data_IF_542291180618
#
_entry.id   IF_542291180618
#
_cell.length_a   1.000
_cell.length_b   1.000
_cell.length_c   1.000
_cell.angle_alpha   90.00
_cell.angle_beta   90.00
_cell.angle_gamma   90.00
#
_symmetry.space_group_name_H-M   'P 1'
#
loop_
_entity.id
_entity.type
_entity.pdbx_description
1 polymer ?
#
# COMPACT_ATOMS: atom_id res chain seq x y z
N UNK A 1 7.69 47.97 24.37
CA UNK A 1 7.82 46.63 24.94
C UNK A 1 8.61 45.68 24.60
N UNK A 2 9.96 45.72 24.42
CA UNK A 2 10.36 44.05 23.53
C UNK A 2 10.38 42.98 24.75
N UNK A 3 9.83 41.90 24.37
CA UNK A 3 10.12 40.97 24.98
C UNK A 3 11.43 39.66 24.50
N UNK A 4 12.29 40.21 25.75
CA UNK A 4 13.14 39.27 25.98
C UNK A 4 12.60 38.04 25.51
N UNK A 5 13.26 37.26 24.05
CA UNK A 5 13.39 35.34 24.12
C UNK A 5 14.16 35.50 25.30
N UNK A 6 13.92 34.70 26.47
CA UNK A 6 14.93 33.96 26.80
C UNK A 6 15.54 33.47 26.12
N UNK A 7 16.91 31.93 26.89
CA UNK A 7 18.05 31.59 26.08
C UNK A 7 17.33 30.36 25.48
N UNK A 8 17.31 30.13 24.26
CA UNK A 8 16.85 28.83 23.69
C UNK A 8 17.82 28.18 23.99
N UNK A 9 17.66 27.16 25.15
CA UNK A 9 18.62 25.89 25.41
C UNK A 9 18.29 24.69 24.52
N UNK A 10 19.35 24.72 24.07
CA UNK A 10 19.47 23.56 22.50
C UNK A 10 19.84 22.34 23.03
N UNK A 11 19.29 21.34 22.91
CA UNK A 11 19.51 19.57 23.86
C UNK A 11 20.11 19.27 22.15
N UNK A 12 21.39 18.64 22.75
CA UNK A 12 22.11 17.38 22.11
C UNK A 12 22.03 16.00 21.95
N UNK A 13 21.49 15.01 20.87
CA UNK A 13 21.31 13.37 21.01
C UNK A 13 22.83 13.35 21.31
N UNK A 14 23.03 12.36 22.93
CA UNK A 14 24.26 12.11 23.14
C UNK A 14 24.70 11.11 22.39
N UNK A 15 24.37 10.65 21.45
CA UNK A 15 24.81 9.84 20.39
C UNK A 15 25.57 10.21 18.92
N UNK A 16 24.21 11.06 18.57
CA UNK A 16 24.82 11.60 17.38
C UNK A 16 25.15 13.22 17.13
N UNK A 17 24.98 14.04 18.31
CA UNK A 17 25.18 15.13 18.61
C UNK A 17 24.10 16.29 18.03
N UNK A 18 23.56 15.73 17.50
CA UNK A 18 22.47 16.74 16.27
C UNK A 18 21.87 17.43 17.60
N UNK A 19 21.46 18.77 17.12
CA UNK A 19 20.53 19.98 18.28
C UNK A 19 19.14 19.55 17.86
N UNK A 20 18.43 20.21 18.74
CA UNK A 20 16.96 19.83 19.07
C UNK A 20 16.36 21.04 19.81
N UNK A 21 15.81 22.05 19.41
CA UNK A 21 15.36 22.98 19.98
C UNK A 21 14.38 23.38 21.48
N UNK A 22 14.21 21.68 21.35
CA UNK A 22 13.04 20.89 22.11
C UNK A 22 13.64 19.73 23.04
N UNK A 23 12.78 19.18 24.23
CA UNK A 23 13.63 18.16 24.61
C UNK A 23 13.08 17.17 24.53
N UNK A 24 11.35 17.40 24.19
CA UNK A 24 10.81 16.63 23.41
C UNK A 24 10.54 16.31 22.32
N UNK A 25 11.68 17.00 21.51
CA UNK A 25 12.08 16.47 20.23
C UNK A 25 13.29 15.39 20.18
N UNK A 26 14.34 15.79 20.81
CA UNK A 26 15.48 15.09 21.62
C UNK A 26 15.31 13.70 21.73
N UNK A 27 14.16 13.10 22.80
CA UNK A 27 13.35 12.32 23.40
C UNK A 27 12.49 11.16 22.06
N UNK A 28 11.79 11.83 21.32
CA UNK A 28 11.52 11.31 20.18
C UNK A 28 11.91 10.82 18.81
N UNK A 29 13.48 11.60 19.10
CA UNK A 29 14.97 10.94 18.19
C UNK A 29 15.25 9.79 18.84
N UNK A 30 15.91 9.62 20.23
CA UNK A 30 16.32 8.49 21.07
C UNK A 30 16.16 7.19 20.58
N UNK A 31 15.26 6.60 20.04
CA UNK A 31 14.23 5.53 19.27
C UNK A 31 15.16 5.03 18.29
N UNK A 32 15.55 6.14 16.77
CA UNK A 32 16.26 6.13 16.19
C UNK A 32 17.68 4.95 16.14
N UNK A 33 18.58 5.61 17.54
CA UNK A 33 19.70 4.73 17.88
C UNK A 33 19.27 3.40 18.34
N UNK A 34 18.05 2.98 19.02
CA UNK A 34 18.24 2.15 19.66
C UNK A 34 16.97 0.96 18.87
N UNK A 35 16.72 1.62 17.47
CA UNK A 35 16.01 0.61 16.55
C UNK A 35 14.39 0.14 16.98
N UNK A 36 14.14 1.03 17.89
CA UNK A 36 12.73 1.00 19.14
C UNK A 36 11.97 1.05 18.11
N UNK A 37 11.97 2.40 17.09
CA UNK A 37 11.08 2.80 16.10
C UNK A 37 11.15 2.07 14.53
N UNK A 38 11.79 0.85 14.45
CA UNK A 38 12.03 0.29 13.28
C UNK A 38 11.18 -0.93 13.19
N UNK A 39 10.48 -0.71 11.87
CA UNK A 39 9.86 -2.38 11.58
C UNK A 39 11.00 -3.39 11.61
N UNK A 40 10.17 -4.31 12.93
CA UNK A 40 10.87 -5.73 12.41
C UNK A 40 10.49 -6.52 11.36
N UNK A 41 9.86 -6.02 10.13
CA UNK A 41 9.67 -6.73 9.24
C UNK A 41 10.26 -6.00 8.24
N UNK A 42 10.18 -5.11 7.95
CA UNK A 42 10.65 -4.05 6.71
C UNK A 42 12.14 -3.55 6.65
N UNK A 43 12.21 -3.48 8.24
CA UNK A 43 13.40 -2.63 8.16
C UNK A 43 13.21 -0.88 8.27
N UNK A 44 11.90 -0.68 8.35
CA UNK A 44 11.46 0.92 7.88
C UNK A 44 11.35 2.08 9.55
N UNK A 45 12.44 2.67 9.37
CA UNK A 45 12.73 3.38 10.96
C UNK A 45 11.39 4.31 10.67
N UNK A 46 10.45 4.53 11.80
CA UNK A 46 9.97 5.99 12.08
C UNK A 46 10.31 6.77 13.21
N UNK A 47 9.56 7.97 13.01
CA UNK A 47 9.47 8.77 13.90
C UNK A 47 9.15 8.68 15.12
N UNK A 48 8.06 7.81 15.16
CA UNK A 48 7.37 7.82 16.36
C UNK A 48 6.71 6.31 16.54
N UNK A 49 6.42 6.17 17.71
CA UNK A 49 5.75 4.78 18.13
C UNK A 49 4.50 4.40 17.63
N UNK A 50 3.63 5.62 17.64
CA UNK A 50 1.94 5.65 17.39
C UNK A 50 2.59 5.08 15.98
N UNK A 51 3.51 6.06 14.96
CA UNK A 51 3.75 5.70 13.75
C UNK A 51 4.13 4.51 12.57
N UNK A 52 5.06 4.43 13.96
CA UNK A 52 5.21 2.31 13.84
C UNK A 52 4.10 1.95 13.84
N UNK A 53 3.22 2.16 15.41
CA UNK A 53 2.02 0.99 15.86
C UNK A 53 1.22 1.17 14.36
N UNK A 54 0.91 2.08 13.49
CA UNK A 54 -0.23 2.79 12.63
C UNK A 54 0.56 1.98 11.48
N UNK A 55 1.88 2.12 10.97
CA UNK A 55 2.48 1.37 10.01
C UNK A 55 2.18 -0.24 10.24
N UNK A 56 2.61 -0.81 11.20
CA UNK A 56 1.88 -2.29 11.40
C UNK A 56 0.54 -2.47 11.19
N UNK A 57 0.01 -1.77 11.91
CA UNK A 57 -1.57 -1.88 11.58
C UNK A 57 -1.68 -1.85 9.72
N UNK A 58 -1.53 -0.57 9.04
CA UNK A 58 -1.78 -0.90 7.59
C UNK A 58 -1.14 -1.52 6.95
N UNK A 59 0.66 -1.50 6.98
CA UNK A 59 1.21 -1.72 5.89
C UNK A 59 1.57 -3.83 6.22
N UNK A 60 0.73 -3.94 7.16
CA UNK A 60 1.38 -5.19 7.38
C UNK A 60 2.21 -5.79 7.63
N UNK A 61 3.08 -5.05 8.66
CA UNK A 61 4.72 -5.53 9.03
C UNK A 61 4.89 -6.96 9.47
N UNK A 62 4.20 -7.95 8.78
CA UNK A 62 4.37 -8.96 9.16
C UNK A 62 3.91 -10.25 8.38
N UNK A 63 2.78 -9.83 7.17
CA UNK A 63 2.32 -10.56 6.41
C UNK A 63 2.87 -11.19 5.43
N UNK A 64 3.14 -12.11 5.64
CA UNK A 64 3.43 -13.46 3.95
C UNK A 64 2.89 -12.08 3.22
N UNK A 65 3.97 -12.12 2.12
CA UNK A 65 3.11 -11.88 0.83
C UNK A 65 2.09 -12.51 0.34
N UNK A 66 0.70 -12.05 0.09
CA UNK A 66 -0.20 -13.21 -0.26
C UNK A 66 0.35 -13.37 -2.27
N UNK A 67 0.54 -14.93 -1.96
CA UNK A 67 0.66 -15.34 -3.31
C UNK A 67 -0.04 -15.46 -3.97
N UNK A 68 -0.47 -14.92 -5.62
CA UNK A 68 -1.30 -15.95 -6.35
C UNK A 68 -1.37 -17.27 -6.45
N UNK A 69 -1.93 -18.04 -6.59
CA UNK A 69 -1.92 -19.41 -6.39
C UNK A 69 -1.32 -19.66 -8.00
N UNK A 70 -2.31 -19.02 -9.05
CA UNK A 70 -1.30 -19.56 -10.08
C UNK A 70 -0.53 -18.92 -11.23
N UNK A 71 0.60 -17.90 -10.40
CA UNK A 71 1.55 -17.03 -10.89
C UNK A 71 2.27 -16.81 -9.89
N UNK A 72 2.65 -16.98 -8.50
CA UNK A 72 2.98 -17.01 -7.48
C UNK A 72 3.77 -15.52 -7.40
N UNK A 73 2.64 -14.54 -8.11
CA UNK A 73 2.89 -13.17 -7.63
C UNK A 73 2.92 -12.63 -6.40
N UNK A 74 3.71 -11.87 -6.06
CA UNK A 74 3.64 -11.66 -4.06
C UNK A 74 2.72 -9.98 -4.22
N UNK A 75 1.93 -10.34 -3.40
CA UNK A 75 1.12 -8.83 -2.89
C UNK A 75 1.06 -8.37 -1.66
N UNK A 76 1.03 -7.15 -1.95
CA UNK A 76 1.33 -6.59 -0.26
C UNK A 76 -0.11 -6.51 0.57
N UNK A 77 -1.67 -6.73 0.02
CA UNK A 77 -2.74 -6.69 0.35
C UNK A 77 -3.51 -7.50 -0.33
N UNK A 78 -4.34 -8.11 0.06
CA UNK A 78 -5.44 -9.08 -0.37
C UNK A 78 -6.12 -8.05 -1.13
N UNK A 79 -6.73 -6.86 -1.33
CA UNK A 79 -7.50 -6.23 -2.38
C UNK A 79 -6.42 -6.18 -3.61
N UNK A 80 -5.38 -6.13 -3.69
CA UNK A 80 -4.68 -5.74 -4.81
C UNK A 80 -4.57 -7.70 -5.40
N UNK A 81 -4.72 -8.41 -4.73
CA UNK A 81 -4.66 -10.09 -5.23
C UNK A 81 -6.10 -10.13 -5.65
N UNK A 82 -6.96 -9.68 -5.09
CA UNK A 82 -8.43 -10.26 -5.79
C UNK A 82 -8.42 -9.19 -6.89
N UNK A 83 -7.93 -7.88 -7.35
CA UNK A 83 -7.77 -7.34 -8.43
C UNK A 83 -6.81 -8.17 -9.24
N UNK A 84 -6.45 -8.79 -9.07
CA UNK A 84 -5.34 -9.41 -10.12
C UNK A 84 -5.69 -10.77 -10.79
N UNK A 85 -6.10 -11.69 -9.53
CA UNK A 85 -6.90 -12.61 -10.08
C UNK A 85 -7.50 -12.82 -11.21
N UNK A 86 -8.94 -11.81 -11.43
CA UNK A 86 -9.57 -11.70 -12.90
C UNK A 86 -8.37 -12.22 -14.37
N UNK A 87 -7.32 -11.53 -14.10
CA UNK A 87 -6.32 -11.71 -15.30
C UNK A 87 -6.00 -13.24 -15.72
N UNK A 88 -5.93 -14.39 -14.52
CA UNK A 88 -5.81 -15.32 -14.92
C UNK A 88 -7.43 -16.23 -15.30
N UNK A 89 -8.18 -15.71 -15.03
CA UNK A 89 -9.08 -15.88 -16.00
C UNK A 89 -9.27 -15.67 -17.47
N UNK A 90 -8.62 -15.17 -18.52
CA UNK A 90 -8.13 -15.47 -19.28
C UNK A 90 -8.55 -14.41 -20.52
N UNK A 91 -9.07 -13.99 -21.07
CA UNK A 91 -9.24 -12.87 -22.10
C UNK A 91 -10.59 -13.10 -22.67
N UNK A 92 -11.62 -11.86 -22.43
CA UNK A 92 -13.03 -12.21 -22.68
C UNK A 92 -13.17 -11.52 -24.17
N UNK A 93 -13.43 -12.33 -25.05
CA UNK A 93 -14.00 -11.76 -26.73
C UNK A 93 -15.23 -11.55 -26.62
N UNK A 94 -15.38 -10.03 -27.33
CA UNK A 94 -16.67 -9.99 -27.60
C UNK A 94 -17.52 -10.93 -29.36
N UNK A 95 -18.43 -11.24 -28.68
CA UNK A 95 -18.83 -11.98 -29.82
C UNK A 95 -19.64 -11.21 -30.73
N UNK A 96 -19.77 -10.50 -30.85
CA UNK A 96 -20.47 -9.65 -32.35
C UNK A 96 -19.50 -8.92 -32.96
N UNK A 97 -18.15 -8.46 -32.18
CA UNK A 97 -17.25 -7.72 -33.10
C UNK A 97 -15.46 -8.55 -32.81
N UNK A 98 -15.40 -9.26 -31.69
CA UNK A 98 -14.15 -10.09 -31.70
C UNK A 98 -13.21 -9.09 -31.05
N UNK A 99 -13.73 -8.24 -30.38
CA UNK A 99 -12.39 -7.18 -29.54
C UNK A 99 -12.62 -7.99 -28.26
N UNK A 100 -11.16 -8.42 -28.05
CA UNK A 100 -10.29 -8.86 -26.77
C UNK A 100 -10.41 -8.05 -25.78
N UNK A 101 -10.65 -8.37 -24.18
CA UNK A 101 -10.79 -7.56 -23.19
C UNK A 101 -9.85 -8.25 -22.06
N UNK A 102 -9.63 -7.70 -21.19
CA UNK A 102 -9.01 -8.14 -20.04
C UNK A 102 -9.52 -8.48 -18.80
N UNK A 103 -10.95 -8.11 -19.21
CA UNK A 103 -12.26 -8.32 -17.30
C UNK A 103 -12.89 -8.58 -18.46
N UNK A 104 -14.37 -9.10 -17.67
CA UNK A 104 -15.78 -9.43 -17.94
C UNK A 104 -16.60 -8.03 -17.83
N UNK A 105 -15.95 -7.07 -16.59
CA UNK A 105 -16.89 -5.90 -16.80
C UNK A 105 -16.29 -5.29 -17.35
N UNK A 106 -15.34 -5.26 -18.41
CA UNK A 106 -15.26 -3.81 -19.52
C UNK A 106 -15.62 -4.70 -20.70
N UNK A 107 -15.79 -6.01 -20.98
CA UNK A 107 -16.60 -6.45 -22.18
C UNK A 107 -17.73 -6.07 -21.71
N UNK A 108 -18.59 -6.25 -20.42
CA UNK A 108 -20.35 -5.99 -20.55
C UNK A 108 -20.41 -4.78 -20.35
N UNK A 109 -19.70 -3.60 -20.14
CA UNK A 109 -19.72 -2.26 -20.42
C UNK A 109 -19.86 -1.72 -22.52
N UNK A 110 -18.45 -2.56 -22.71
CA UNK A 110 -18.57 -2.45 -24.43
C UNK A 110 -20.06 -3.15 -25.02
N UNK A 111 -20.48 -4.01 -24.54
CA UNK A 111 -21.46 -4.79 -25.35
C UNK A 111 -22.51 -4.02 -24.94
N UNK A 112 -22.96 -3.46 -24.25
CA UNK A 112 -24.08 -2.62 -23.28
C UNK A 112 -23.76 -0.80 -24.28
N UNK A 113 -22.60 -0.36 -24.56
CA UNK A 113 -22.77 1.11 -24.91
C UNK A 113 -22.50 0.90 -26.95
N UNK A 114 -21.92 -0.22 -27.57
CA UNK A 114 -21.57 -0.58 -28.78
C UNK A 114 -22.46 -1.71 -29.30
N UNK A 115 -23.48 -2.55 -28.48
CA UNK A 115 -23.88 -3.52 -29.40
C UNK A 115 -25.23 -3.24 -28.26
N UNK A 116 -25.75 -2.07 -28.51
CA UNK A 116 -27.32 -2.23 -28.15
C UNK A 116 -28.39 -2.92 -28.34
N UNK A 117 -28.82 -4.07 -28.14
CA UNK A 117 -29.89 -5.35 -28.35
C UNK A 117 -29.03 -6.54 -28.22
N UNK A 118 -27.49 -7.10 -28.09
CA UNK A 118 -27.11 -8.27 -28.02
C UNK A 118 -27.67 -8.25 -26.05
N UNK A 119 -28.02 -9.33 -26.16
CA UNK A 119 -28.34 -10.04 -24.39
C UNK A 119 -27.70 -11.06 -24.07
N UNK A 120 -26.97 -11.64 -25.34
CA UNK A 120 -25.95 -12.54 -24.88
C UNK A 120 -25.57 -12.42 -24.00
N UNK A 121 -25.26 -13.70 -22.62
CA UNK A 121 -24.21 -13.27 -21.52
C UNK A 121 -22.97 -13.83 -21.84
N UNK A 122 -21.89 -12.55 -21.90
CA UNK A 122 -20.77 -12.62 -22.41
C UNK A 122 -19.65 -13.59 -21.81
N UNK A 123 -19.22 -14.65 -21.44
CA UNK A 123 -18.37 -16.04 -21.28
C UNK A 123 -18.49 -16.91 -19.91
N UNK A 124 -19.95 -17.66 -20.60
CA UNK A 124 -20.09 -18.58 -19.72
C UNK A 124 -19.15 -20.51 -20.12
N UNK A 125 -18.82 -20.73 -21.48
CA UNK A 125 -18.45 -21.17 -21.65
C UNK A 125 -16.84 -21.34 -21.84
N UNK A 126 -16.43 -21.82 -19.97
CA UNK A 126 -15.21 -22.72 -19.49
C UNK A 126 -16.34 -24.17 -19.46
N UNK A 127 -15.96 -25.33 -20.04
CA UNK A 127 -15.72 -26.46 -19.80
C UNK A 127 -14.58 -26.88 -20.76
#
# INVERSE_FOLDING_TARGET
MAAAAGPRTVHHCPVCWKPFTHPKSLLQHLPVHTGSTTCPVCGRVCDRKARLNLHMRRSGGGRTPLHCSVCWRAYTNPQSLQKHLPVHRGHTTCRVCGRVFDRVARLNAHVRAAHPGFTGSPGLDRL
#
